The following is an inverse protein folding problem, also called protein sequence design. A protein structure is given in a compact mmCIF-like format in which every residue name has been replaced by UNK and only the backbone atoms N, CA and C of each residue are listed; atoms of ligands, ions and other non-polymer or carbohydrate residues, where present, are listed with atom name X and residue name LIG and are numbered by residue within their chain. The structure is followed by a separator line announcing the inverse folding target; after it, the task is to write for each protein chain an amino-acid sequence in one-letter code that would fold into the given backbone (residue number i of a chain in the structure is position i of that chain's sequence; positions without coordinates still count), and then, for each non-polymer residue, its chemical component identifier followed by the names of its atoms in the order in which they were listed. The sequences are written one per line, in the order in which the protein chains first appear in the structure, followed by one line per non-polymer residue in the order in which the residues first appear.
data_IF_248486945886
#
_entry.id   IF_248486945886
#
_cell.length_a   1.000
_cell.length_b   1.000
_cell.length_c   1.000
_cell.angle_alpha   90.00
_cell.angle_beta   90.00
_cell.angle_gamma   90.00
#
_symmetry.space_group_name_H-M   'P 1'
#
loop_
_entity.id
_entity.type
_entity.pdbx_description
1 polymer ?
#
# COMPACT_ATOMS: atom_id res chain seq x y z
N UNK A 1 -15.37 -13.22 -16.40
CA UNK A 1 -14.20 -12.33 -15.51
C UNK A 1 -14.24 -12.46 -14.50
N UNK A 2 -14.45 -13.19 -13.35
CA UNK A 2 -13.71 -13.34 -12.40
C UNK A 2 -13.13 -14.43 -12.01
N UNK A 3 -11.80 -15.11 -12.29
CA UNK A 3 -11.34 -16.20 -11.56
C UNK A 3 -10.60 -16.40 -10.29
N UNK A 4 -10.87 -17.29 -9.49
CA UNK A 4 -10.74 -17.65 -8.60
C UNK A 4 -9.12 -17.66 -8.54
N UNK A 5 -8.93 -18.75 -9.32
CA UNK A 5 -7.39 -18.90 -9.51
C UNK A 5 -6.21 -18.11 -9.26
N UNK A 6 -6.60 -16.50 -10.65
CA UNK A 6 -5.96 -15.64 -10.39
C UNK A 6 -5.57 -15.21 -8.96
N UNK A 7 -6.24 -14.59 -8.29
CA UNK A 7 -6.59 -13.86 -6.98
C UNK A 7 -7.22 -12.71 -6.94
N UNK A 8 -7.73 -12.38 -6.04
CA UNK A 8 -8.58 -11.04 -6.60
C UNK A 8 -7.73 -9.60 -6.85
N UNK A 9 -6.66 -9.40 -5.84
CA UNK A 9 -5.52 -8.42 -6.32
C UNK A 9 -5.71 -8.47 -7.62
N UNK A 10 -4.53 -9.89 -8.41
CA UNK A 10 -4.73 -9.69 -9.79
C UNK A 10 -5.34 -9.14 -10.94
N UNK A 11 -7.43 -9.50 -10.03
CA UNK A 11 -8.41 -8.85 -10.82
C UNK A 11 -8.52 -8.49 -11.28
N UNK A 12 -8.13 -7.11 -9.98
CA UNK A 12 -8.85 -5.57 -9.39
C UNK A 12 -7.87 -5.15 -10.70
N UNK A 13 -6.37 -5.08 -10.56
CA UNK A 13 -5.06 -5.21 -11.26
C UNK A 13 -4.88 -4.80 -12.94
N UNK A 14 -5.98 -5.94 -13.43
CA UNK A 14 -6.47 -6.11 -14.64
C UNK A 14 -7.76 -5.13 -15.20
N UNK A 15 -8.54 -4.67 -14.16
CA UNK A 15 -9.55 -3.94 -14.23
C UNK A 15 -8.94 -2.64 -14.06
N UNK A 16 -8.45 -2.44 -12.87
CA UNK A 16 -7.24 -1.03 -13.41
C UNK A 16 -6.88 -0.61 -14.86
N UNK A 17 -6.55 -1.69 -15.35
CA UNK A 17 -5.34 -1.38 -16.67
C UNK A 17 -6.47 -1.35 -17.55
N UNK A 18 -7.66 -1.92 -17.71
CA UNK A 18 -8.59 -1.63 -18.65
C UNK A 18 -9.77 -0.42 -18.15
N UNK A 19 -9.46 0.48 -17.14
CA UNK A 19 -10.84 1.24 -16.86
C UNK A 19 -10.07 2.25 -16.36
N UNK A 20 -8.63 2.23 -15.74
CA UNK A 20 -8.18 3.35 -15.62
C UNK A 20 -8.13 3.41 -14.16
N UNK A 21 -7.75 4.67 -13.19
CA UNK A 21 -7.15 4.35 -12.13
C UNK A 21 -8.37 4.93 -11.05
N UNK A 22 -9.67 5.21 -11.65
CA UNK A 22 -11.11 5.13 -10.70
C UNK A 22 -12.20 4.39 -11.82
N UNK A 23 -12.48 3.15 -10.65
CA UNK A 23 -13.73 2.17 -11.65
C UNK A 23 -14.46 1.83 -10.22
N UNK A 24 -15.72 1.42 -11.01
CA UNK A 24 -16.73 0.72 -9.94
C UNK A 24 -16.96 -1.01 -10.52
N UNK A 25 -16.87 -1.35 -9.33
CA UNK A 25 -17.04 -3.24 -9.15
C UNK A 25 -18.72 -3.35 -8.08
N UNK A 26 -19.82 -4.08 -8.74
CA UNK A 26 -20.78 -4.21 -7.95
C UNK A 26 -20.29 -5.97 -7.75
N UNK A 27 -19.87 -6.01 -6.39
CA UNK A 27 -19.55 -7.27 -5.62
C UNK A 27 -20.65 -7.68 -3.97
N UNK A 28 -21.49 -8.95 -4.35
CA UNK A 28 -22.63 -9.61 -3.57
C UNK A 28 -23.22 -8.07 -2.94
N UNK A 29 -24.04 -7.82 -4.23
CA UNK A 29 -24.89 -6.76 -3.89
C UNK A 29 -24.38 -4.77 -3.10
N UNK A 30 -22.80 -5.02 -3.49
CA UNK A 30 -22.20 -3.67 -2.69
C UNK A 30 -21.77 -3.28 -4.10
N UNK A 31 -22.11 -1.44 -4.06
CA UNK A 31 -21.16 -0.98 -5.37
C UNK A 31 -19.58 -0.44 -4.36
N UNK A 32 -18.49 -0.81 -4.61
CA UNK A 32 -17.22 -0.59 -4.45
C UNK A 32 -16.69 0.25 -5.50
N UNK A 33 -16.00 1.48 -5.25
CA UNK A 33 -15.21 2.56 -5.96
C UNK A 33 -13.50 2.70 -5.70
N UNK A 34 -12.73 2.10 -6.52
CA UNK A 34 -11.41 1.08 -6.75
C UNK A 34 -10.87 2.75 -6.55
N UNK A 35 -10.04 3.25 -5.83
CA UNK A 35 -8.95 4.13 -6.14
C UNK A 35 -8.06 3.70 -6.68
N UNK A 36 -7.19 3.70 -7.76
CA UNK A 36 -5.50 3.50 -7.61
C UNK A 36 -4.50 4.23 -8.11
N UNK A 37 -4.51 5.62 -7.39
CA UNK A 37 -3.59 6.64 -7.11
C UNK A 37 -3.80 7.08 -6.27
N UNK A 38 -2.67 7.54 -5.41
CA UNK A 38 -2.24 8.02 -4.64
C UNK A 38 -2.54 9.66 -4.10
N UNK A 39 -2.71 10.57 -4.90
CA UNK A 39 -3.21 11.68 -4.95
C UNK A 39 -4.69 11.41 -4.42
N UNK A 40 -5.77 10.58 -4.58
CA UNK A 40 -7.08 10.13 -4.60
C UNK A 40 -7.03 9.45 -3.33
N UNK A 41 -6.04 9.26 -2.59
CA UNK A 41 -6.07 8.51 -1.17
C UNK A 41 -5.85 9.37 -0.37
N UNK A 42 -4.94 10.44 -0.62
CA UNK A 42 -4.25 11.65 0.12
C UNK A 42 -5.76 12.70 0.02
N UNK A 43 -6.92 13.03 -0.62
CA UNK A 43 -8.11 13.60 -0.57
C UNK A 43 -9.39 12.51 -0.05
N UNK A 44 -9.20 11.62 0.22
CA UNK A 44 -10.18 10.84 0.60
C UNK A 44 -9.83 10.59 1.96
N UNK A 45 -8.46 11.01 2.52
CA UNK A 45 -7.68 10.25 4.05
C UNK A 45 -7.54 11.58 4.69
N UNK A 46 -7.48 12.83 3.86
CA UNK A 46 -7.70 13.89 4.39
C UNK A 46 -9.25 14.82 4.68
N UNK A 47 -10.18 14.86 4.12
CA UNK A 47 -11.75 15.31 4.33
C UNK A 47 -12.40 14.06 5.45
N UNK A 48 -12.27 13.30 5.81
CA UNK A 48 -12.95 12.10 6.64
C UNK A 48 -12.60 12.49 7.72
N UNK A 49 -13.46 13.40 8.46
CA UNK A 49 -14.35 13.18 9.98
C UNK A 49 -15.79 12.33 9.93
N UNK A 50 -16.51 12.40 8.81
CA UNK A 50 -17.89 11.65 8.42
C UNK A 50 -17.93 10.78 8.23
N UNK A 51 -16.84 9.66 7.90
CA UNK A 51 -16.75 8.04 7.39
C UNK A 51 -17.07 7.47 9.09
N UNK A 52 -18.13 5.92 8.58
CA UNK A 52 -17.87 4.69 9.35
C UNK A 52 -17.14 3.92 9.38
N UNK A 53 -16.23 3.75 10.15
CA UNK A 53 -15.48 2.35 9.85
C UNK A 53 -14.16 2.44 8.69
N UNK A 54 -13.34 1.46 9.20
CA UNK A 54 -11.51 0.64 9.09
C UNK A 54 -10.99 1.16 7.52
N UNK A 55 -9.45 1.28 8.01
CA UNK A 55 -8.67 1.01 6.50
C UNK A 55 -9.02 -0.51 6.36
N UNK A 56 -8.99 -0.85 4.81
CA UNK A 56 -8.67 0.25 3.86
C UNK A 56 -10.18 1.03 2.98
N UNK A 57 -11.33 0.72 3.29
CA UNK A 57 -11.87 1.20 2.66
C UNK A 57 -12.71 2.34 3.80
N UNK A 58 -13.27 3.35 2.87
CA UNK A 58 -14.46 4.40 3.29
C UNK A 58 -15.44 4.79 2.78
N UNK A 59 -16.65 4.88 3.98
CA UNK A 59 -17.99 5.05 3.47
C UNK A 59 -18.69 6.63 3.46
N UNK A 60 -18.86 7.58 2.41
CA UNK A 60 -19.33 9.02 2.68
C UNK A 60 -20.99 8.57 3.49
N UNK A 61 -21.31 9.19 4.16
CA UNK A 61 -22.74 9.01 4.70
C UNK A 61 -23.47 10.05 4.46
N UNK A 62 -23.47 11.10 3.62
CA UNK A 62 -23.98 12.07 2.97
C UNK A 62 -23.57 12.36 1.21
N UNK A 63 -24.30 12.78 0.27
CA UNK A 63 -24.21 12.77 -1.09
C UNK A 63 -22.19 13.97 -1.23
N UNK A 64 -21.48 13.59 -1.68
CA UNK A 64 -20.40 14.21 -1.41
C UNK A 64 -19.30 14.16 -2.84
N UNK A 65 -18.58 14.98 -3.19
CA UNK A 65 -18.07 15.32 -4.30
C UNK A 65 -16.64 14.80 -3.78
N UNK A 66 -16.12 14.02 -4.99
CA UNK A 66 -14.64 13.57 -5.05
C UNK A 66 -14.12 13.56 -6.12
N UNK A 67 -13.25 14.20 -6.65
CA UNK A 67 -12.14 14.32 -7.88
C UNK A 67 -12.90 14.87 -8.66
N UNK A 68 -14.22 15.41 -8.32
CA UNK A 68 -15.19 16.23 -9.53
C UNK A 68 -16.28 15.30 -10.07
N UNK A 69 -16.37 14.15 -9.11
CA UNK A 69 -17.30 13.57 -9.37
C UNK A 69 -18.58 13.73 -8.10
N UNK A 70 -19.75 13.61 -8.63
CA UNK A 70 -20.71 13.98 -7.44
C UNK A 70 -20.80 12.19 -7.19
N UNK A 71 -20.90 11.53 -6.17
CA UNK A 71 -21.13 10.36 -5.27
C UNK A 71 -22.71 10.36 -4.08
N UNK A 72 -23.56 9.63 -4.60
CA UNK A 72 -24.70 9.62 -3.83
C UNK A 72 -23.91 9.03 -2.31
N UNK A 73 -24.87 9.37 -1.11
CA UNK A 73 -24.26 8.80 0.00
C UNK A 73 -24.56 7.21 -0.09
N UNK A 74 -23.59 6.49 1.13
CA UNK A 74 -23.40 5.47 0.97
C UNK A 74 -22.23 4.65 0.05
N UNK A 75 -21.65 5.76 -0.69
CA UNK A 75 -20.64 5.54 -1.86
C UNK A 75 -19.36 4.61 -1.04
N UNK A 76 -18.99 3.22 -1.58
CA UNK A 76 -17.76 2.85 -0.28
C UNK A 76 -16.85 3.42 -1.20
N UNK A 77 -15.61 3.43 -1.02
CA UNK A 77 -14.12 3.83 -1.62
C UNK A 77 -13.00 3.25 -1.21
N UNK A 78 -12.29 1.88 -1.91
CA UNK A 78 -11.74 1.39 -1.58
C UNK A 78 -10.25 1.80 -2.31
N UNK A 79 -9.18 2.16 -1.05
CA UNK A 79 -7.81 2.88 -1.60
C UNK A 79 -7.46 0.76 -1.93
N UNK A 80 -6.76 0.85 -3.73
CA UNK A 80 -5.99 0.16 -3.93
C UNK A 80 -4.94 -0.01 -3.69
N UNK A 81 -4.13 0.38 -2.85
CA UNK A 81 -2.84 0.15 -2.49
C UNK A 81 -1.67 -0.73 -3.21
N UNK A 82 -1.94 -1.57 -3.62
CA UNK A 82 -0.87 -2.41 -4.74
C UNK A 82 -1.21 -1.67 -6.39
N UNK A 83 -1.96 -1.56 -6.51
CA UNK A 83 -2.96 -0.69 -7.85
C UNK A 83 -1.73 0.84 -8.08
N UNK A 84 -1.80 1.73 -6.71
CA UNK A 84 -1.31 2.65 -6.84
C UNK A 84 0.23 2.75 -6.88
N UNK A 85 0.64 1.54 -5.96
CA UNK A 85 2.44 1.57 -5.87
C UNK A 85 2.94 0.78 -6.96
N UNK A 86 2.15 0.02 -7.92
CA UNK A 86 2.71 -0.53 -9.25
C UNK A 86 2.29 0.68 -10.41
N UNK A 87 1.38 1.98 -10.17
CA UNK A 87 1.07 2.71 -11.15
C UNK A 87 2.75 3.86 -11.56
N UNK A 88 2.51 3.36 -13.10
CA UNK A 88 4.01 3.85 -13.51
C UNK A 88 3.75 5.63 -13.51
N UNK A 89 2.08 6.23 -13.68
CA UNK A 89 2.39 7.27 -13.60
C UNK A 89 2.56 8.39 -12.14
N UNK A 90 2.48 7.36 -11.31
CA UNK A 90 3.06 7.78 -9.58
C UNK A 90 4.22 7.54 -9.32
N UNK A 91 4.70 6.61 -9.91
CA UNK A 91 6.49 6.01 -9.86
C UNK A 91 7.20 5.45 -11.12
N UNK A 92 8.34 6.29 -10.95
CA UNK A 92 8.85 5.33 -12.13
C UNK A 92 9.89 4.37 -11.64
N UNK A 93 9.84 3.12 -12.91
CA UNK A 93 10.35 1.87 -12.43
C UNK A 93 9.59 1.62 -11.21
N UNK A 94 8.18 1.64 -11.04
CA UNK A 94 7.25 0.92 -9.67
C UNK A 94 7.70 -0.70 -9.57
N UNK A 95 8.28 -1.45 -10.16
CA UNK A 95 8.62 -2.93 -10.19
C UNK A 95 10.19 -2.65 -9.02
N UNK A 96 10.89 -1.83 -9.65
CA UNK A 96 12.42 -1.96 -9.24
C UNK A 96 12.45 -1.54 -7.67
N UNK A 97 12.68 -2.10 -7.32
CA UNK A 97 13.36 -1.81 -5.03
C UNK A 97 14.59 -0.94 -5.48
N UNK A 98 14.16 0.58 -5.11
CA UNK A 98 15.17 1.57 -5.38
C UNK A 98 14.66 2.51 -4.17
N UNK A 99 15.50 2.45 -3.05
CA UNK A 99 15.55 3.21 -1.52
C UNK A 99 15.61 4.90 -1.58
N UNK A 100 16.36 5.02 -2.90
CA UNK A 100 16.74 6.50 -3.18
C UNK A 100 15.54 7.22 -3.66
N UNK A 101 14.60 6.87 -4.17
CA UNK A 101 13.80 7.20 -5.00
C UNK A 101 12.69 8.42 -3.77
N UNK A 102 13.41 8.36 -2.28
CA UNK A 102 12.52 8.63 -1.20
C UNK A 102 13.50 9.53 -0.82
N UNK A 103 14.78 9.48 -1.34
CA UNK A 103 15.67 10.60 -0.96
C UNK A 103 15.16 12.46 -1.48
N UNK A 104 14.94 12.31 -2.52
CA UNK A 104 14.22 13.34 -3.66
C UNK A 104 13.40 14.22 -3.05
N UNK A 105 13.39 15.01 -2.76
CA UNK A 105 11.93 16.28 -2.25
C UNK A 105 10.99 16.52 -3.73
N UNK A 106 10.39 15.22 -3.75
CA UNK A 106 9.52 14.99 -4.86
C UNK A 106 8.27 15.05 -4.05
N UNK A 107 7.26 15.87 -4.18
CA UNK A 107 5.98 16.15 -3.91
C UNK A 107 4.97 14.55 -3.82
N UNK A 108 5.44 13.91 -5.32
CA UNK A 108 4.70 12.53 -5.56
C UNK A 108 4.71 11.43 -4.43
N UNK A 109 6.42 11.64 -4.33
CA UNK A 109 6.94 10.53 -3.44
C UNK A 109 6.00 10.84 -1.71
N UNK A 110 6.32 11.87 -1.20
CA UNK A 110 5.22 12.50 -0.28
C UNK A 110 4.33 12.36 0.03
N UNK A 111 3.59 12.46 -0.97
CA UNK A 111 1.88 12.19 -0.72
C UNK A 111 1.65 10.70 -1.28
N UNK A 112 2.67 10.01 -1.92
CA UNK A 112 2.34 7.85 -2.30
C UNK A 112 2.65 7.79 -1.41
N UNK A 113 3.49 8.09 -0.17
CA UNK A 113 3.74 7.05 0.80
C UNK A 113 2.78 7.33 2.33
N UNK A 114 1.35 6.93 2.31
CA UNK A 114 0.49 6.43 3.06
C UNK A 114 0.63 5.02 3.66
N UNK A 115 1.51 4.57 3.96
CA UNK A 115 1.82 2.85 4.79
C UNK A 115 0.63 3.22 6.08
N UNK A 116 0.89 3.90 7.00
CA UNK A 116 0.42 4.36 8.02
C UNK A 116 -1.16 5.13 7.90
N UNK A 117 -1.47 5.83 6.99
CA UNK A 117 -2.81 6.18 6.96
C UNK A 117 -2.19 7.72 7.04
N UNK A 118 -2.85 8.90 6.73
CA UNK A 118 -2.73 10.10 6.88
C UNK A 118 -4.40 11.03 7.57
N UNK A 119 -4.36 11.78 7.87
CA UNK A 119 -5.41 12.71 8.83
C UNK A 119 -5.09 12.19 10.35
N UNK A 120 -6.58 12.32 10.88
CA UNK A 120 -6.49 12.30 12.42
C UNK A 120 -7.33 10.82 12.63
N UNK A 121 -7.38 10.06 11.46
CA UNK A 121 -7.18 8.58 11.54
C UNK A 121 -5.99 7.82 10.81
N UNK A 122 -5.10 8.57 11.26
CA UNK A 122 -3.54 8.07 10.83
C UNK A 122 -3.34 7.21 11.85
N UNK A 123 -2.19 6.15 11.68
CA UNK A 123 -1.90 5.10 12.53
C UNK A 123 -0.96 5.43 14.07
N UNK A 124 -1.71 5.84 15.18
CA UNK A 124 -0.94 6.19 16.02
C UNK A 124 0.38 5.38 16.77
N UNK A 125 0.03 4.19 16.03
CA UNK A 125 1.61 3.82 16.04
C UNK A 125 2.61 3.62 15.07
N UNK A 126 2.55 4.77 14.07
CA UNK A 126 3.56 5.27 12.88
C UNK A 126 4.56 5.09 13.73
N UNK A 127 4.92 5.94 14.70
CA UNK A 127 6.22 6.65 15.46
C UNK A 127 7.00 5.95 16.13
N UNK A 128 6.28 4.91 16.58
CA UNK A 128 6.96 3.56 17.14
C UNK A 128 7.38 2.39 16.41
N UNK A 129 6.19 1.98 15.33
CA UNK A 129 6.67 1.26 14.61
C UNK A 129 8.08 1.63 13.59
N UNK A 130 8.36 2.95 13.24
CA UNK A 130 9.43 3.60 12.62
C UNK A 130 10.53 3.52 13.27
N UNK A 131 10.17 3.56 14.47
CA UNK A 131 11.79 3.40 15.28
C UNK A 131 12.06 2.07 15.58
N UNK A 132 10.92 0.98 16.27
CA UNK A 132 11.71 -0.52 15.89
C UNK A 132 11.95 -0.94 14.74
N UNK A 133 11.39 -0.99 13.44
CA UNK A 133 11.97 -1.01 12.26
C UNK A 133 13.37 -0.51 11.74
N UNK A 134 13.84 0.80 12.09
CA UNK A 134 14.81 1.32 11.84
C UNK A 134 15.83 0.75 13.00
N UNK A 135 15.43 0.60 13.97
CA UNK A 135 16.07 -0.02 15.19
C UNK A 135 16.67 -1.84 14.98
N UNK A 136 15.91 -2.54 14.73
CA UNK A 136 16.14 -3.70 14.01
C UNK A 136 16.73 -4.18 13.07
N UNK A 137 16.56 -2.85 12.15
CA UNK A 137 17.41 -2.75 10.83
C UNK A 137 18.11 -2.58 10.66
N UNK A 138 19.31 -1.81 11.88
CA UNK A 138 20.40 -1.12 12.26
C UNK A 138 20.87 -2.26 12.77
N UNK A 139 20.56 -3.04 13.90
CA UNK A 139 20.82 -3.57 14.71
C UNK A 139 21.45 -5.04 14.07
N UNK A 140 20.62 -5.51 12.68
CA UNK A 140 20.53 -6.88 12.14
C UNK A 140 21.64 -6.25 11.08
N UNK A 141 21.92 -5.77 10.43
CA UNK A 141 23.00 -5.47 9.64
C UNK A 141 23.93 -4.80 9.86
N UNK A 142 24.23 -3.97 11.21
CA UNK A 142 25.33 -3.80 11.58
C UNK A 142 26.17 -5.26 11.99
N UNK A 143 25.48 -6.21 12.33
CA UNK A 143 26.33 -7.61 12.84
C UNK A 143 26.31 -8.95 11.95
N UNK A 144 25.72 -8.65 11.07
CA UNK A 144 25.68 -9.61 9.97
C UNK A 144 25.17 -9.28 8.99
N UNK A 145 25.71 -10.00 8.11
CA UNK A 145 24.99 -10.35 6.11
C UNK A 145 23.65 -11.42 6.08
N UNK A 146 22.93 -11.12 5.75
CA UNK A 146 21.78 -11.60 5.17
C UNK A 146 21.21 -11.74 3.93
N UNK A 147 21.55 -13.41 3.84
CA UNK A 147 21.59 -13.74 2.19
C UNK A 147 19.66 -14.01 2.11
N UNK A 148 19.31 -13.82 0.78
CA UNK A 148 17.88 -14.88 0.35
C UNK A 148 18.50 -16.24 -0.23
N UNK A 149 17.70 -17.11 0.52
CA UNK A 149 17.95 -18.57 0.13
C UNK A 149 16.95 -19.22 -1.01
N UNK A 150 15.75 -18.91 -0.95
CA UNK A 150 14.70 -18.75 -1.94
C UNK A 150 14.63 -17.78 -2.84
N UNK A 151 14.71 -18.27 -4.21
CA UNK A 151 14.44 -17.24 -5.31
C UNK A 151 13.26 -16.32 -5.75
N UNK A 152 11.84 -17.04 -5.23
CA UNK A 152 10.44 -16.81 -5.16
C UNK A 152 9.71 -16.65 -4.34
N UNK A 153 9.38 -15.19 -3.78
CA UNK A 153 8.69 -15.60 -2.88
C UNK A 153 7.00 -15.54 -3.12
N UNK A 154 6.30 -16.27 -2.06
CA UNK A 154 5.15 -16.94 -2.66
C UNK A 154 4.11 -16.22 -1.43
N UNK A 155 3.77 -15.08 -1.89
CA UNK A 155 2.41 -13.68 -0.43
C UNK A 155 1.04 -14.21 -1.39
N UNK A 156 -0.26 -14.42 -0.34
CA UNK A 156 -0.90 -14.17 -0.48
C UNK A 156 -1.65 -12.72 -0.24
N UNK A 157 -2.05 -11.72 -0.89
CA UNK A 157 -2.48 -10.72 -0.44
C UNK A 157 -3.77 -10.37 0.29
N UNK A 158 -3.52 -9.91 0.98
CA UNK A 158 -5.12 -9.72 1.25
C UNK A 158 -4.75 -8.08 2.37
N UNK A 159 -5.80 -8.19 3.33
CA UNK A 159 -5.66 -6.70 4.26
C UNK A 159 -4.21 -6.48 4.38
N UNK A 160 -3.62 -7.74 5.11
CA UNK A 160 -2.32 -7.88 5.20
C UNK A 160 -1.73 -8.81 4.41
N UNK A 161 -0.44 -8.83 3.61
CA UNK A 161 0.38 -9.78 3.14
C UNK A 161 1.28 -11.00 3.80
N UNK A 162 0.41 -12.12 3.59
CA UNK A 162 0.84 -13.40 4.44
C UNK A 162 1.89 -13.86 3.40
N UNK A 163 2.73 -14.21 4.24
CA UNK A 163 4.13 -15.52 2.87
C UNK A 163 3.30 -16.72 3.07
N UNK A 164 3.10 -17.91 2.43
CA UNK A 164 2.68 -18.40 2.21
C UNK A 164 3.73 -19.81 2.22
N UNK A 165 5.09 -19.77 2.10
CA UNK A 165 5.92 -20.50 2.05
C UNK A 165 7.04 -20.81 2.89
N UNK A 166 7.14 -19.49 3.72
CA UNK A 166 8.19 -19.16 3.92
C UNK A 166 9.34 -18.02 3.40
N UNK A 167 9.91 -17.29 4.29
CA UNK A 167 11.38 -16.90 3.71
C UNK A 167 12.50 -17.11 4.26
N UNK A 168 12.89 -17.79 3.73
CA UNK A 168 14.55 -18.76 3.82
C UNK A 168 15.41 -17.53 3.84
N UNK A 169 16.58 -17.49 5.05
CA UNK A 169 17.30 -16.66 4.74
C UNK A 169 18.87 -16.99 5.18
N UNK A 170 20.13 -17.11 4.62
CA UNK A 170 21.01 -17.64 5.52
C UNK A 170 21.51 -15.82 6.48
N UNK A 171 22.13 -16.08 7.56
CA UNK A 171 22.35 -15.36 8.68
C UNK A 171 24.03 -15.63 8.76
N UNK A 172 25.18 -14.31 8.36
CA UNK A 172 26.28 -14.72 8.64
C UNK A 172 27.09 -13.62 9.39
N UNK A 173 27.65 -14.08 10.46
CA UNK A 173 28.33 -12.84 11.52
C UNK A 173 29.23 -12.31 10.25
N UNK A 174 28.98 -10.59 10.49
CA UNK A 174 30.23 -9.88 9.62
C UNK A 174 31.40 -9.45 11.20
N UNK A 175 32.55 -9.90 9.97
CA UNK A 175 34.31 -9.97 10.78
C UNK A 175 34.66 -8.99 10.65
N UNK A 176 34.48 -7.49 9.95
CA UNK A 176 35.03 -6.41 9.43
C UNK A 176 34.70 -5.18 10.70
N UNK A 177 33.86 -5.64 11.87
CA UNK A 177 33.66 -4.70 12.76
C UNK A 177 34.87 -4.36 13.60
N UNK A 178 35.74 -3.36 13.37
CA UNK A 178 36.20 -2.71 14.09
C UNK A 178 35.41 -2.12 14.94
N UNK A 179 35.45 -2.67 16.44
CA UNK A 179 34.78 -1.73 17.28
C UNK A 179 35.21 -0.56 17.95
N UNK A 180 35.11 0.83 17.38
CA UNK A 180 35.31 1.91 18.02
C UNK A 180 34.58 1.85 19.72
#
# INVERSE_FOLDING_TARGET
LWNKRDGYNKWILKLQQQYGDVFEVWLSNKRKIYLCRAEYFDKLLSSSTKTKWSSPSRENVEPDELLGYQWPARSEFIMFFEGGNKNPQCWKDPEVFNPDRFMRDDKVVKSNFIFFGKGIRQCPGKKLAMIEMKGIIAMLFRKYDVTLINEELHYKSMIFNSIIEGVFIKITPRNDIILC
#
